data_IF_536701073835
#
_entry.id   IF_536701073835
#
_cell.length_a   1.000
_cell.length_b   1.000
_cell.length_c   1.000
_cell.angle_alpha   90.00
_cell.angle_beta   90.00
_cell.angle_gamma   90.00
#
_symmetry.space_group_name_H-M   'P 1'
#
loop_
_entity.id
_entity.type
_entity.pdbx_description
1 polymer ?
#
# COMPACT_ATOMS: atom_id res chain seq x y z
N UNK A 1 -17.37 -19.38 17.46
CA UNK A 1 -18.23 -19.69 16.49
C UNK A 1 -17.15 -19.07 14.82
N UNK A 2 -17.54 -17.62 14.98
CA UNK A 2 -15.96 -17.49 13.47
C UNK A 2 -14.86 -17.30 13.48
N UNK A 3 -14.24 -18.00 14.42
CA UNK A 3 -12.64 -18.40 14.16
C UNK A 3 -12.81 -19.87 13.86
N UNK A 4 -13.81 -20.85 13.86
CA UNK A 4 -13.92 -22.30 13.25
C UNK A 4 -14.06 -22.33 12.13
N UNK A 5 -15.18 -21.33 11.61
CA UNK A 5 -15.57 -20.97 10.33
C UNK A 5 -14.44 -20.32 9.24
N UNK A 6 -13.58 -19.49 10.06
CA UNK A 6 -12.67 -19.09 9.23
C UNK A 6 -11.34 -20.31 8.94
N UNK A 7 -11.22 -21.13 9.87
CA UNK A 7 -10.70 -22.31 10.22
C UNK A 7 -11.10 -23.44 8.71
N UNK A 8 -12.66 -23.79 9.03
CA UNK A 8 -13.34 -24.12 8.00
C UNK A 8 -13.33 -24.18 6.65
N UNK A 9 -13.38 -23.32 6.54
CA UNK A 9 -13.15 -22.55 4.40
C UNK A 9 -11.70 -22.54 4.73
N UNK A 10 -10.69 -22.04 5.16
CA UNK A 10 -9.11 -22.27 4.83
C UNK A 10 -8.83 -23.78 4.67
N UNK A 11 -9.28 -24.77 5.51
CA UNK A 11 -8.98 -26.23 5.64
C UNK A 11 -9.10 -26.46 4.23
N UNK A 12 -10.30 -26.50 3.88
CA UNK A 12 -11.34 -26.51 2.53
C UNK A 12 -10.13 -25.98 1.32
N UNK A 13 -10.12 -24.34 1.31
CA UNK A 13 -8.95 -23.99 0.25
C UNK A 13 -7.66 -24.16 0.37
N UNK A 14 -7.18 -24.68 1.18
CA UNK A 14 -5.74 -25.30 1.06
C UNK A 14 -6.08 -26.53 0.19
N UNK A 15 -6.98 -27.49 0.50
CA UNK A 15 -7.14 -28.67 -0.26
C UNK A 15 -7.39 -28.69 -1.57
N UNK A 16 -8.17 -27.70 -1.90
CA UNK A 16 -8.12 -27.52 -3.36
C UNK A 16 -7.30 -26.89 -4.41
N UNK A 17 -6.67 -25.42 -3.60
CA UNK A 17 -5.79 -24.63 -4.25
C UNK A 17 -4.45 -24.86 -3.97
N UNK A 18 -3.74 -25.61 -2.45
CA UNK A 18 -2.66 -25.55 -1.84
C UNK A 18 -2.35 -24.53 -1.13
N UNK A 19 -3.52 -23.15 -1.05
CA UNK A 19 -3.59 -22.13 0.01
C UNK A 19 -4.59 -21.86 0.86
N UNK A 20 -4.28 -22.11 1.82
CA UNK A 20 -5.22 -21.29 3.21
C UNK A 20 -5.87 -20.17 3.42
N UNK A 21 -5.97 -19.14 2.16
CA UNK A 21 -6.20 -17.91 1.54
C UNK A 21 -7.73 -18.12 1.38
N UNK A 22 -8.46 -17.17 2.58
CA UNK A 22 -10.06 -17.42 2.67
C UNK A 22 -9.92 -15.28 2.24
N UNK A 23 -11.28 -14.98 1.82
CA UNK A 23 -11.82 -13.47 1.65
C UNK A 23 -12.95 -13.63 2.23
N UNK A 24 -12.25 -13.00 4.24
CA UNK A 24 -13.71 -13.14 5.30
C UNK A 24 -14.18 -11.81 5.75
N UNK A 25 -15.30 -11.75 5.97
CA UNK A 25 -16.01 -10.48 6.40
C UNK A 25 -15.20 -10.48 8.58
N UNK A 26 -16.20 -11.80 8.79
CA UNK A 26 -16.01 -11.80 9.67
C UNK A 26 -15.16 -12.34 10.63
N UNK A 27 -14.55 -11.89 11.82
CA UNK A 27 -13.43 -12.25 12.28
C UNK A 27 -13.64 -12.60 13.63
N UNK A 28 -12.48 -13.22 14.86
CA UNK A 28 -11.90 -13.10 16.21
C UNK A 28 -11.02 -13.51 16.16
N UNK A 29 -10.83 -13.68 17.57
CA UNK A 29 -9.32 -13.60 18.30
C UNK A 29 -8.86 -15.29 17.56
N UNK A 30 -7.59 -15.14 16.92
CA UNK A 30 -6.95 -16.40 16.30
C UNK A 30 -6.98 -16.77 14.98
N UNK A 31 -8.29 -15.69 14.38
CA UNK A 31 -8.75 -15.82 13.15
C UNK A 31 -7.32 -15.10 12.04
N UNK A 32 -6.42 -13.96 12.48
CA UNK A 32 -5.32 -13.63 11.64
C UNK A 32 -4.87 -14.44 11.49
N UNK A 33 -4.28 -15.75 11.78
CA UNK A 33 -4.02 -16.86 10.96
C UNK A 33 -4.55 -17.15 9.49
N UNK A 34 -5.60 -16.69 8.94
CA UNK A 34 -6.47 -17.36 8.03
C UNK A 34 -6.35 -15.95 6.82
N UNK A 35 -5.89 -15.21 6.60
CA UNK A 35 -6.18 -14.09 5.40
C UNK A 35 -6.75 -14.56 4.49
N UNK A 36 -7.68 -13.46 3.36
CA UNK A 36 -7.51 -11.62 3.76
C UNK A 36 -8.98 -11.57 4.33
N UNK A 37 -9.22 -10.45 5.07
CA UNK A 37 -10.12 -9.72 5.71
C UNK A 37 -10.30 -8.83 4.72
N UNK A 38 -11.64 -8.07 4.88
CA UNK A 38 -12.45 -6.72 4.44
C UNK A 38 -12.98 -6.09 5.38
N UNK A 39 -13.44 -4.54 5.03
CA UNK A 39 -13.94 -4.12 6.20
C UNK A 39 -16.19 -4.19 6.30
N UNK A 40 -16.69 -5.32 5.03
CA UNK A 40 -18.01 -5.47 4.86
C UNK A 40 -18.41 -4.27 4.13
N UNK A 41 -19.51 -3.86 4.35
CA UNK A 41 -20.73 -3.39 2.94
C UNK A 41 -20.63 -1.91 3.80
N UNK A 42 -19.59 -0.96 3.27
CA UNK A 42 -19.98 0.57 3.51
C UNK A 42 -20.78 1.09 2.50
N UNK A 43 -21.30 2.11 3.06
CA UNK A 43 -21.55 3.46 1.32
C UNK A 43 -21.19 4.20 0.61
N UNK A 44 -21.49 4.54 -0.01
CA UNK A 44 -20.62 5.17 -1.07
C UNK A 44 -20.95 7.10 -0.77
N UNK A 45 -20.22 7.31 0.50
CA UNK A 45 -20.08 8.56 0.89
C UNK A 45 -19.01 8.70 1.23
N UNK A 46 -18.11 10.30 1.41
CA UNK A 46 -16.80 10.85 1.70
C UNK A 46 -17.04 10.27 3.08
N UNK A 47 -17.90 10.09 4.21
CA UNK A 47 -17.94 9.85 5.50
C UNK A 47 -17.26 8.61 5.44
N UNK A 48 -17.72 7.67 4.67
CA UNK A 48 -18.09 6.22 4.76
C UNK A 48 -16.67 6.10 4.20
N UNK A 49 -15.66 6.81 3.62
CA UNK A 49 -14.51 6.41 3.25
C UNK A 49 -13.45 6.75 4.16
N UNK A 50 -13.67 7.85 5.00
CA UNK A 50 -13.01 8.18 6.13
C UNK A 50 -13.26 6.97 7.54
N UNK A 51 -14.53 6.75 7.27
CA UNK A 51 -14.95 5.70 8.67
C UNK A 51 -13.89 4.18 8.40
N UNK A 52 -14.08 3.80 6.47
CA UNK A 52 -13.43 2.45 6.10
C UNK A 52 -12.06 2.62 6.65
N UNK A 53 -11.52 3.84 6.17
CA UNK A 53 -9.64 3.75 7.00
C UNK A 53 -9.66 3.46 8.33
N UNK A 54 -9.97 4.48 9.15
CA UNK A 54 -10.46 4.32 10.78
C UNK A 54 -10.71 2.55 11.45
N UNK A 55 -11.97 2.21 10.76
CA UNK A 55 -12.30 0.74 10.92
C UNK A 55 -10.53 0.27 10.57
N UNK A 56 -10.38 -0.03 9.65
CA UNK A 56 -9.07 -0.53 9.04
C UNK A 56 -8.23 -0.59 10.16
N UNK A 57 -7.84 0.91 10.58
CA UNK A 57 -6.66 0.86 11.43
C UNK A 57 -6.70 0.44 12.42
N UNK A 58 -7.95 0.62 13.42
CA UNK A 58 -8.30 -0.27 14.14
C UNK A 58 -7.94 -2.15 14.49
N UNK A 59 -8.52 -2.21 12.76
CA UNK A 59 -8.72 -3.91 12.83
C UNK A 59 -7.29 -4.03 12.77
N UNK A 60 -6.78 -3.45 12.25
CA UNK A 60 -4.86 -3.69 11.85
C UNK A 60 -4.65 -4.18 13.59
N UNK A 61 -4.81 -3.15 14.29
CA UNK A 61 -4.16 -2.82 15.58
C UNK A 61 -4.86 -4.30 16.54
N UNK A 62 -5.54 -5.19 15.91
CA UNK A 62 -5.91 -6.33 16.65
C UNK A 62 -5.45 -7.27 16.20
N UNK A 63 -4.25 -7.33 15.48
CA UNK A 63 -2.96 -8.12 14.85
C UNK A 63 -3.58 -8.82 13.19
N UNK A 64 -4.46 -8.09 12.93
CA UNK A 64 -4.62 -8.57 11.26
C UNK A 64 -3.90 -8.07 9.91
N UNK A 65 -2.89 -8.98 9.65
CA UNK A 65 -1.82 -8.59 9.00
C UNK A 65 -2.37 -7.63 7.99
N UNK A 66 -3.32 -8.42 6.93
CA UNK A 66 -4.02 -8.07 5.84
C UNK A 66 -5.66 -7.76 6.01
N UNK A 67 -6.08 -6.32 5.71
CA UNK A 67 -6.73 -5.71 5.33
C UNK A 67 -7.22 -4.88 4.35
N UNK A 68 -8.45 -4.63 3.56
CA UNK A 68 -8.59 -4.33 2.34
C UNK A 68 -10.31 -3.65 2.77
N UNK A 69 -11.12 -3.32 1.54
CA UNK A 69 -12.22 -2.73 1.63
C UNK A 69 -13.01 -2.80 0.11
N UNK A 70 -13.95 -2.74 0.28
CA UNK A 70 -14.66 -2.82 -1.31
C UNK A 70 -14.58 -1.37 -1.34
N UNK A 71 -14.19 -1.06 -3.10
CA UNK A 71 -13.29 0.15 -3.59
C UNK A 71 -14.65 1.13 -3.98
N UNK A 72 -14.62 2.25 -3.65
CA UNK A 72 -16.14 2.74 -3.69
C UNK A 72 -17.18 2.71 -2.72
N UNK A 73 -16.99 1.85 -1.99
CA UNK A 73 -18.32 1.42 -1.07
C UNK A 73 -19.22 0.14 -1.83
N UNK A 74 -19.99 -0.61 -1.68
CA UNK A 74 -20.06 -2.05 -1.41
C UNK A 74 -21.81 -1.14 -1.85
N UNK A 75 -22.46 -0.51 -1.05
CA UNK A 75 -24.02 -0.13 -1.32
C UNK A 75 -24.28 0.81 -2.08
N UNK A 76 -25.04 0.94 -3.00
CA UNK A 76 -25.34 1.60 -3.97
C UNK A 76 -24.21 1.93 -5.10
N UNK A 77 -24.85 3.10 -6.24
CA UNK A 77 -23.84 3.42 -7.36
C UNK A 77 -23.10 4.59 -6.81
N UNK A 78 -21.61 4.19 -6.92
CA UNK A 78 -20.70 5.02 -6.11
C UNK A 78 -20.86 6.44 -6.89
N UNK A 79 -20.74 7.82 -7.01
CA UNK A 79 -20.51 8.55 -7.65
C UNK A 79 -19.02 8.91 -7.97
N UNK A 80 -18.79 8.98 -9.26
CA UNK A 80 -17.36 9.08 -9.97
C UNK A 80 -16.34 9.98 -9.29
N UNK A 81 -16.76 10.94 -8.85
CA UNK A 81 -15.83 12.31 -8.15
C UNK A 81 -15.45 11.27 -6.82
N UNK A 82 -16.36 10.58 -6.08
CA UNK A 82 -15.86 10.26 -4.91
C UNK A 82 -15.36 8.88 -5.00
N UNK A 83 -15.24 7.51 -6.32
CA UNK A 83 -14.73 6.66 -6.71
C UNK A 83 -13.59 7.18 -6.90
N UNK A 84 -13.11 8.05 -7.80
CA UNK A 84 -11.62 8.61 -8.14
C UNK A 84 -11.05 8.99 -7.13
N UNK A 85 -11.15 9.11 -5.89
CA UNK A 85 -10.46 9.55 -4.88
C UNK A 85 -10.53 8.34 -3.80
N UNK A 86 -11.66 7.62 -3.65
CA UNK A 86 -11.17 6.15 -3.35
C UNK A 86 -10.62 5.44 -4.08
N UNK A 87 -10.65 5.06 -5.24
CA UNK A 87 -9.43 4.45 -5.91
C UNK A 87 -8.11 4.28 -5.67
N UNK A 88 -7.45 5.09 -5.49
CA UNK A 88 -6.16 5.23 -5.40
C UNK A 88 -5.91 4.40 -3.66
N UNK A 89 -6.82 5.35 -2.99
CA UNK A 89 -7.27 4.19 -1.19
C UNK A 89 -6.90 2.78 -1.73
N UNK A 90 -7.89 2.04 -2.30
CA UNK A 90 -8.05 0.90 -2.12
C UNK A 90 -7.01 0.07 -3.00
N UNK A 91 -6.22 0.42 -3.88
CA UNK A 91 -5.04 0.46 -4.26
C UNK A 91 -4.11 0.32 -3.51
N UNK A 92 -3.84 1.04 -2.91
CA UNK A 92 -2.31 1.59 -1.33
C UNK A 92 -3.14 0.52 -0.38
N UNK A 93 -3.39 -0.89 -0.21
CA UNK A 93 -3.63 -1.74 0.50
C UNK A 93 -3.20 -2.92 0.34
N UNK A 94 -3.34 -3.90 1.35
CA UNK A 94 -2.58 -5.23 0.60
C UNK A 94 -3.56 -6.28 -0.12
N UNK A 95 -4.68 -5.94 -0.74
CA UNK A 95 -5.45 -6.69 -1.67
C UNK A 95 -6.70 -5.62 -2.20
N UNK A 96 -7.05 -5.75 -3.11
CA UNK A 96 -8.15 -5.03 -3.94
C UNK A 96 -8.78 -5.29 -4.75
N UNK A 97 -10.50 -5.29 -4.57
CA UNK A 97 -11.35 -5.22 -5.76
C UNK A 97 -12.16 -4.10 -5.92
N UNK A 98 -12.90 -4.20 -6.94
CA UNK A 98 -14.21 -3.36 -7.53
C UNK A 98 -15.59 -4.75 -7.25
N UNK A 99 -16.23 -4.13 -6.26
CA UNK A 99 -16.79 -4.95 -5.73
C UNK A 99 -18.13 -4.14 -5.19
N UNK A 100 -19.46 -4.30 -5.35
CA UNK A 100 -20.60 -4.39 -4.85
C UNK A 100 -21.58 -4.33 -5.62
N UNK A 101 -23.05 -3.31 -5.27
CA UNK A 101 -24.18 -3.31 -5.77
C UNK A 101 -24.41 -1.91 -6.09
N UNK A 102 -24.84 -1.54 -7.29
CA UNK A 102 -24.86 -2.08 -8.58
C UNK A 102 -23.49 -2.05 -9.20
N UNK A 103 -22.77 -2.63 -10.23
CA UNK A 103 -21.97 -2.85 -10.65
C UNK A 103 -20.48 -2.01 -10.60
N UNK A 104 -19.47 -2.15 -9.89
CA UNK A 104 -18.43 -1.19 -9.46
C UNK A 104 -17.34 -1.40 -10.75
N UNK A 105 -17.11 -2.05 -11.77
CA UNK A 105 -15.96 -2.26 -12.75
C UNK A 105 -15.58 -0.23 -13.18
N UNK A 106 -14.67 -0.45 -13.42
CA UNK A 106 -14.42 0.50 -13.59
C UNK A 106 -14.88 1.02 -15.55
N UNK A 107 -15.47 0.26 -16.38
CA UNK A 107 -15.46 0.97 -18.03
C UNK A 107 -17.29 1.48 -17.22
N UNK A 108 -17.88 1.03 -16.51
CA UNK A 108 -18.89 1.24 -15.77
C UNK A 108 -19.26 3.16 -15.46
N UNK A 109 -18.05 3.37 -15.74
CA UNK A 109 -17.97 5.01 -15.35
C UNK A 109 -17.22 5.94 -16.67
N UNK A 110 -17.37 5.23 -17.51
CA UNK A 110 -16.67 5.65 -18.86
C UNK A 110 -15.09 6.08 -19.22
N UNK A 111 -14.82 6.43 -20.02
CA UNK A 111 -12.89 6.27 -20.69
C UNK A 111 -12.18 6.88 -19.89
N UNK A 112 -12.41 8.22 -19.30
CA UNK A 112 -11.66 9.05 -18.77
C UNK A 112 -11.33 8.45 -17.91
N UNK A 113 -12.47 7.99 -16.59
CA UNK A 113 -12.55 7.30 -15.18
C UNK A 113 -11.60 6.11 -15.71
N UNK A 114 -11.74 4.75 -16.39
CA UNK A 114 -10.80 3.89 -16.80
C UNK A 114 -9.14 4.84 -17.23
N UNK A 115 -9.56 5.67 -17.64
CA UNK A 115 -7.91 6.42 -17.51
C UNK A 115 -7.20 6.61 -16.43
N UNK A 116 -7.90 7.04 -15.54
CA UNK A 116 -7.53 7.49 -14.08
C UNK A 116 -7.44 6.12 -13.36
N UNK A 117 -8.26 5.11 -13.70
CA UNK A 117 -7.99 3.54 -12.38
C UNK A 117 -7.17 3.31 -12.93
N UNK A 118 -6.48 2.76 -14.86
CA UNK A 118 -5.49 2.17 -15.26
C UNK A 118 -4.09 3.19 -14.50
N UNK A 119 -3.96 4.48 -14.07
CA UNK A 119 -3.17 4.94 -13.75
C UNK A 119 -2.64 4.49 -12.71
N UNK A 120 -3.74 4.77 -11.36
CA UNK A 120 -3.98 4.10 -9.98
C UNK A 120 -3.27 2.42 -10.05
N UNK A 121 -3.87 1.79 -10.83
CA UNK A 121 -3.65 0.26 -10.94
C UNK A 121 -2.06 -0.16 -11.38
N UNK A 122 -1.73 0.58 -12.77
CA UNK A 122 -0.71 0.52 -12.82
C UNK A 122 0.68 0.88 -11.90
N UNK A 123 0.29 1.79 -10.59
CA UNK A 123 0.95 2.21 -9.62
C UNK A 123 1.03 1.06 -8.34
N UNK A 124 0.22 -0.08 -8.68
CA UNK A 124 0.05 -0.85 -7.43
C UNK A 124 0.84 -2.07 -8.19
N UNK A 125 0.69 -2.32 -9.42
CA UNK A 125 1.55 -3.64 -10.30
C UNK A 125 3.01 -2.91 -10.23
N UNK A 126 3.39 -1.72 -10.26
CA UNK A 126 4.84 -1.34 -10.29
C UNK A 126 5.30 -1.38 -8.57
N UNK A 127 4.39 -1.51 -8.01
CA UNK A 127 4.86 -1.60 -5.84
C UNK A 127 5.17 -2.86 -6.32
N UNK A 128 4.55 -3.89 -6.84
CA UNK A 128 4.11 -5.16 -6.18
C UNK A 128 5.58 -5.73 -5.93
N UNK A 129 6.94 -5.70 -6.04
CA UNK A 129 7.70 -6.20 -5.03
C UNK A 129 7.89 -5.41 -3.83
N UNK A 130 7.82 -4.21 -3.89
CA UNK A 130 7.19 -3.92 -2.23
C UNK A 130 6.35 -4.29 -1.29
N UNK A 131 5.06 -3.92 -2.38
CA UNK A 131 3.89 -4.67 -1.51
C UNK A 131 4.72 -6.22 -1.25
N UNK A 132 4.55 -7.36 -1.85
CA UNK A 132 5.63 -8.67 -1.63
C UNK A 132 6.42 -8.65 -0.56
N UNK A 133 7.42 -8.14 -0.47
CA UNK A 133 7.96 -8.00 0.66
C UNK A 133 7.88 -7.39 1.85
N UNK A 134 7.13 -6.64 2.14
CA UNK A 134 6.12 -5.74 3.05
C UNK A 134 5.38 -6.06 3.67
N UNK A 135 4.89 -7.27 2.67
CA UNK A 135 3.86 -8.41 3.28
C UNK A 135 4.47 -9.62 3.89
N UNK A 136 5.61 -9.96 3.77
CA UNK A 136 6.16 -10.48 4.38
C UNK A 136 7.35 -10.28 5.91
N UNK A 137 7.39 -9.23 5.88
CA UNK A 137 8.09 -8.63 6.90
C UNK A 137 6.75 -8.27 7.81
N UNK A 138 5.44 -7.91 7.55
CA UNK A 138 4.59 -7.60 8.00
C UNK A 138 4.13 -9.01 8.73
N UNK A 139 3.81 -9.99 8.04
CA UNK A 139 3.52 -11.48 9.14
C UNK A 139 4.51 -11.94 9.34
N UNK A 140 5.89 -11.45 9.55
CA UNK A 140 6.93 -12.01 10.18
C UNK A 140 6.89 -11.71 11.58
N UNK A 141 6.87 -10.39 11.77
CA UNK A 141 6.65 -9.15 13.02
C UNK A 141 5.64 -8.62 13.32
N UNK A 142 3.95 -9.53 13.09
CA UNK A 142 3.21 -9.41 13.50
C UNK A 142 2.31 -7.89 13.19
N UNK A 143 2.69 -7.33 12.11
CA UNK A 143 2.36 -6.03 12.54
C UNK A 143 1.33 -5.96 10.82
N UNK A 144 0.45 -5.19 11.04
CA UNK A 144 -0.36 -4.63 9.81
C UNK A 144 0.29 -4.28 8.32
N UNK A 145 -0.28 -4.87 7.36
CA UNK A 145 0.18 -3.67 5.98
C UNK A 145 -0.03 -2.08 6.00
N UNK A 146 -1.51 -2.09 6.43
CA UNK A 146 -1.89 -0.50 7.00
C UNK A 146 -1.39 -0.58 8.47
N UNK A 147 -0.78 0.77 8.33
CA UNK A 147 -0.16 1.13 9.93
C UNK A 147 -0.68 2.59 10.38
N UNK A 148 -0.97 2.46 11.75
CA UNK A 148 -1.39 4.05 11.86
C UNK A 148 -0.11 4.10 12.09
N UNK A 149 -0.16 5.70 12.45
CA UNK A 149 1.73 6.23 12.38
C UNK A 149 2.75 5.91 13.49
N UNK A 150 1.81 5.94 14.43
CA UNK A 150 1.91 5.47 16.12
C UNK A 150 2.65 4.31 16.15
N UNK A 151 2.63 3.23 15.04
CA UNK A 151 3.01 2.18 15.32
C UNK A 151 4.62 2.06 14.68
N UNK A 152 4.77 2.81 13.45
CA UNK A 152 6.53 3.27 13.18
C UNK A 152 7.07 4.31 14.30
N UNK A 153 6.40 5.36 14.70
CA UNK A 153 7.00 6.29 15.46
C UNK A 153 6.12 6.59 16.66
N UNK A 154 6.47 5.74 17.94
CA UNK A 154 5.57 5.12 19.35
C UNK A 154 5.61 6.23 20.12
N UNK A 155 7.26 7.17 19.63
CA UNK A 155 8.10 8.46 20.52
C UNK A 155 7.63 9.79 19.76
N UNK A 156 6.65 9.79 18.52
CA UNK A 156 5.96 11.03 18.19
C UNK A 156 4.55 11.30 18.36
N UNK A 157 4.72 12.51 19.58
CA UNK A 157 3.10 12.66 20.27
C UNK A 157 2.05 12.74 19.07
N UNK A 158 2.78 13.63 17.39
CA UNK A 158 1.85 13.49 16.53
C UNK A 158 1.32 12.39 15.98
N UNK A 159 2.06 11.85 15.66
CA UNK A 159 1.71 9.98 15.48
C UNK A 159 0.65 9.49 16.01
N UNK A 160 0.08 10.06 17.03
CA UNK A 160 -0.64 9.33 17.98
C UNK A 160 -2.30 10.20 17.57
N UNK A 161 -2.10 11.19 17.18
CA UNK A 161 -3.65 12.18 16.71
C UNK A 161 -3.91 11.78 15.56
N UNK A 162 -2.99 11.31 14.58
CA UNK A 162 -3.98 11.02 13.34
C UNK A 162 -4.44 9.83 13.03
N UNK A 163 -5.61 9.80 12.59
CA UNK A 163 -6.02 8.87 12.12
C UNK A 163 -6.77 8.52 10.87
N UNK A 164 -6.35 9.65 9.81
CA UNK A 164 -7.26 9.71 8.36
C UNK A 164 -5.80 9.56 7.28
N UNK A 165 -4.54 8.99 7.61
CA UNK A 165 -3.26 8.96 7.05
C UNK A 165 -2.70 7.52 7.36
N UNK A 166 -2.06 7.04 7.20
CA UNK A 166 -1.40 5.72 7.17
C UNK A 166 -0.14 5.81 6.22
N UNK A 167 0.68 4.81 7.06
CA UNK A 167 1.56 3.77 6.33
C UNK A 167 1.46 2.57 6.37
N UNK A 168 1.74 2.68 4.77
CA UNK A 168 1.69 1.60 3.79
C UNK A 168 3.04 0.30 3.59
N UNK A 169 3.05 -0.26 4.81
CA UNK A 169 4.34 -0.72 4.87
C UNK A 169 5.01 0.04 5.76
N UNK A 170 6.48 -0.19 5.68
CA UNK A 170 7.16 0.75 6.62
C UNK A 170 8.01 2.58 5.93
N UNK A 171 7.82 2.32 4.66
CA UNK A 171 8.32 3.42 4.08
C UNK A 171 7.71 4.74 2.73
N UNK A 172 6.48 3.98 2.94
CA UNK A 172 5.51 4.95 2.18
C UNK A 172 3.81 5.12 3.66
N UNK A 173 4.07 6.31 3.04
CA UNK A 173 3.11 7.50 3.67
C UNK A 173 1.98 7.78 2.71
N UNK A 174 0.68 6.92 3.18
CA UNK A 174 -0.77 7.20 2.42
C UNK A 174 -1.55 8.40 2.75
N UNK A 175 -2.20 9.49 2.35
CA UNK A 175 -2.99 10.17 2.94
C UNK A 175 -4.15 10.35 1.76
N UNK A 176 -5.69 9.39 2.26
CA UNK A 176 -6.60 9.63 0.89
C UNK A 176 -7.17 11.23 0.96
N UNK A 177 -8.07 11.21 -0.30
CA UNK A 177 -8.36 12.44 -0.31
C UNK A 177 -10.07 12.60 -0.04
N UNK A 178 -10.18 12.50 1.32
CA UNK A 178 -11.74 12.59 1.68
C UNK A 178 -12.84 13.82 1.40
N UNK A 179 -12.49 14.84 1.07
CA UNK A 179 -13.09 15.73 1.17
C UNK A 179 -13.11 15.96 -0.76
N UNK A 180 -14.94 16.37 -0.87
CA UNK A 180 -14.95 16.62 -2.69
C UNK A 180 -14.62 17.66 -2.95
N UNK A 181 -14.34 17.61 -4.49
CA UNK A 181 -13.41 19.44 -4.87
C UNK A 181 -12.35 19.99 -4.56
N UNK A 182 -11.71 18.85 -3.58
CA UNK A 182 -10.28 19.33 -3.18
C UNK A 182 -9.91 19.06 -3.60
N UNK A 183 -8.04 19.98 -4.28
CA UNK A 183 -6.89 19.08 -4.65
C UNK A 183 -5.65 18.85 -3.93
N UNK A 184 -5.94 19.31 -2.67
CA UNK A 184 -4.92 18.73 -1.68
C UNK A 184 -5.32 18.39 -0.16
N UNK A 185 -4.81 18.55 0.69
CA UNK A 185 -5.17 18.49 1.85
C UNK A 185 -4.26 18.69 2.79
N UNK A 186 -4.27 18.75 4.10
CA UNK A 186 -3.34 18.91 5.42
C UNK A 186 -3.36 17.23 5.96
N UNK A 187 -1.77 17.65 6.12
CA UNK A 187 -0.53 15.59 6.29
C UNK A 187 0.04 16.16 7.35
N UNK A 188 -0.02 15.18 8.10
CA UNK A 188 1.52 15.32 9.12
C UNK A 188 2.51 14.22 8.82
N UNK A 189 3.24 14.63 8.82
CA UNK A 189 4.70 14.14 8.38
C UNK A 189 5.63 13.48 9.49
N UNK A 190 5.16 12.15 10.22
CA UNK A 190 6.30 12.06 11.47
C UNK A 190 7.80 12.43 11.28
N UNK A 191 8.76 12.32 12.00
CA UNK A 191 9.81 12.51 12.02
C UNK A 191 10.82 11.71 11.47
N UNK A 192 11.88 13.12 9.82
CA UNK A 192 12.37 12.78 9.06
C UNK A 192 11.88 13.62 7.51
N UNK A 193 12.55 13.23 6.63
CA UNK A 193 12.53 13.66 5.48
C UNK A 193 11.26 12.87 5.01
N UNK A 194 10.45 13.58 3.67
CA UNK A 194 9.67 12.67 3.10
C UNK A 194 9.73 13.48 1.71
N UNK A 195 9.33 12.39 0.83
CA UNK A 195 9.82 12.91 -0.51
C UNK A 195 8.49 12.26 -1.28
N UNK A 196 7.83 13.11 -2.03
CA UNK A 196 6.60 12.96 -2.56
C UNK A 196 6.63 11.82 -4.13
N UNK A 197 5.59 10.91 -3.38
CA UNK A 197 5.92 10.35 -4.85
C UNK A 197 5.82 10.78 -6.56
N UNK A 198 4.96 11.66 -6.68
CA UNK A 198 4.15 11.54 -7.84
C UNK A 198 5.15 13.33 -8.57
N UNK A 199 5.50 14.30 -7.70
CA UNK A 199 6.12 15.08 -7.89
C UNK A 199 7.89 14.91 -7.51
N UNK A 200 8.47 14.35 -6.84
CA UNK A 200 9.69 14.21 -6.19
C UNK A 200 9.86 15.46 -5.10
N UNK A 201 8.92 16.24 -4.74
CA UNK A 201 9.25 17.25 -3.90
C UNK A 201 9.06 17.01 -2.05
N UNK A 202 10.27 17.38 -1.44
CA UNK A 202 10.75 17.01 -0.58
C UNK A 202 9.60 18.09 0.63
N UNK A 203 9.95 17.26 1.75
CA UNK A 203 9.04 17.60 2.95
C UNK A 203 9.39 17.29 4.07
N UNK A 204 9.85 18.26 5.28
CA UNK A 204 10.63 18.20 6.37
C UNK A 204 9.40 17.43 7.34
N UNK A 205 9.41 16.65 8.42
CA UNK A 205 8.53 16.64 9.63
C UNK A 205 7.52 17.68 9.74
N UNK A 206 6.64 17.59 10.59
CA UNK A 206 5.43 17.95 11.22
C UNK A 206 3.65 18.15 10.14
N UNK A 207 3.06 19.45 9.56
CA UNK A 207 1.65 19.75 9.31
C UNK A 207 2.42 20.43 8.23
N UNK A 208 1.54 20.03 7.09
CA UNK A 208 2.01 20.34 5.58
C UNK A 208 0.91 20.15 4.72
N UNK A 209 0.14 21.38 4.25
CA UNK A 209 -1.03 21.47 2.83
C UNK A 209 -0.40 20.85 1.78
N UNK A 210 -0.49 19.67 1.06
CA UNK A 210 -0.08 19.18 0.07
C UNK A 210 -0.91 18.70 -0.84
N UNK A 211 -0.46 19.17 -2.09
CA UNK A 211 -1.29 18.82 -3.56
C UNK A 211 -1.09 17.26 -3.63
N UNK A 212 -2.61 16.80 -3.80
CA UNK A 212 -2.72 15.92 -4.76
C UNK A 212 -1.99 15.69 -6.26
N UNK A 213 -1.19 14.80 -6.81
CA UNK A 213 -0.59 14.46 -8.14
C UNK A 213 -2.15 13.86 -9.29
N UNK A 214 -1.85 13.13 -10.49
CA UNK A 214 -2.82 12.95 -11.18
C UNK A 214 -3.18 12.02 -10.69
N UNK A 215 -3.26 11.44 -9.44
CA UNK A 215 -3.65 10.19 -8.71
C UNK A 215 -4.32 10.77 -7.57
N UNK A 216 -5.31 11.13 -7.49
CA UNK A 216 -5.91 12.19 -6.79
C UNK A 216 -5.10 10.98 -4.91
N UNK A 217 -4.32 11.00 -4.62
CA UNK A 217 -4.17 10.86 -3.14
C UNK A 217 -2.52 11.26 -3.14
N UNK A 218 -2.45 11.87 -1.78
CA UNK A 218 -1.11 12.29 -1.22
C UNK A 218 0.13 10.93 -1.08
N UNK A 219 0.59 10.79 -1.79
CA UNK A 219 1.65 9.56 -1.12
C UNK A 219 2.94 10.04 -1.22
N UNK A 220 3.84 9.68 -0.29
CA UNK A 220 4.96 10.39 0.01
C UNK A 220 5.92 9.00 0.40
N UNK A 221 7.45 9.19 0.09
CA UNK A 221 8.47 7.73 0.41
C UNK A 221 9.04 8.28 1.43
N UNK A 222 9.44 8.31 2.85
CA UNK A 222 10.16 8.44 3.36
C UNK A 222 12.24 8.48 2.39
N UNK A 223 12.77 9.38 3.21
CA UNK A 223 13.70 9.82 2.56
C UNK A 223 14.82 8.27 3.09
N UNK A 224 15.72 7.97 2.34
CA UNK A 224 16.91 7.09 2.56
C UNK A 224 15.84 5.55 2.22
N UNK A 225 14.72 5.57 1.94
CA UNK A 225 14.15 4.06 1.80
C UNK A 225 14.84 3.88 -0.26
N UNK A 226 14.50 2.90 -0.33
CA UNK A 226 14.69 2.20 -1.39
C UNK A 226 13.63 1.21 -2.06
N UNK A 227 12.54 1.29 -2.54
CA UNK A 227 11.57 1.30 -2.86
C UNK A 227 11.85 -0.28 -4.40
N UNK A 228 11.82 -1.20 -4.11
CA UNK A 228 11.42 -2.83 -5.06
C UNK A 228 10.70 -2.27 -6.07
N UNK A 229 10.97 -1.77 -7.45
CA UNK A 229 9.61 -1.72 -8.80
C UNK A 229 9.68 -2.59 -9.49
N UNK A 230 8.56 -3.03 -10.31
CA UNK A 230 8.55 -3.77 -11.55
C UNK A 230 7.86 -3.38 -12.59
N UNK A 231 8.13 -3.33 -13.73
CA UNK A 231 7.70 -3.06 -15.34
C UNK A 231 6.16 -3.66 -14.53
N UNK A 232 4.70 -2.70 -14.76
CA UNK A 232 3.34 -2.86 -14.56
C UNK A 232 2.82 -4.31 -15.61
N UNK A 233 2.46 -5.06 -15.55
CA UNK A 233 1.55 -5.92 -16.37
C UNK A 233 0.25 -6.80 -16.52
N UNK A 234 -0.61 -7.31 -17.46
CA UNK A 234 -1.79 -7.39 -17.74
C UNK A 234 -2.38 -8.18 -16.23
N UNK A 235 -1.35 -9.26 -15.53
CA UNK A 235 -1.48 -9.79 -14.24
C UNK A 235 -0.14 -9.76 -13.38
N UNK A 236 -0.60 -10.59 -12.27
CA UNK A 236 0.96 -10.59 -11.11
C UNK A 236 1.42 -11.97 -11.77
N UNK A 237 0.36 -12.78 -12.33
CA UNK A 237 1.54 -13.85 -13.18
C UNK A 237 2.20 -13.70 -13.61
N UNK A 238 2.37 -12.86 -14.80
CA UNK A 238 2.95 -12.01 -16.12
C UNK A 238 4.06 -11.35 -15.63
N UNK A 239 4.00 -10.63 -13.95
CA UNK A 239 5.01 -9.68 -13.86
C UNK A 239 6.69 -10.30 -14.18
N UNK A 240 7.37 -9.52 -14.59
CA UNK A 240 9.37 -10.17 -14.92
C UNK A 240 9.49 -9.99 -13.39
N UNK A 241 9.37 -10.59 -12.51
CA UNK A 241 10.67 -10.66 -10.72
C UNK A 241 11.99 -10.90 -11.63
N UNK A 242 12.65 -11.17 -12.59
CA UNK A 242 13.59 -11.53 -12.87
C UNK A 242 14.22 -9.96 -13.49
N UNK A 243 13.29 -8.67 -13.07
CA UNK A 243 14.09 -7.64 -13.62
C UNK A 243 13.58 -6.30 -12.25
N UNK A 244 14.30 -6.44 -11.47
CA UNK A 244 13.41 -4.94 -10.23
C UNK A 244 14.33 -4.07 -10.57
N UNK A 245 13.74 -3.34 -10.68
CA UNK A 245 14.03 -1.45 -10.11
C UNK A 245 14.25 -1.59 -8.84
N UNK A 246 15.69 -1.04 -8.62
CA UNK A 246 15.61 -0.65 -7.00
C UNK A 246 15.47 0.93 -6.84
N UNK A 247 14.66 1.58 -6.40
CA UNK A 247 14.49 3.27 -6.58
C UNK A 247 14.62 3.95 -5.39
N UNK A 248 15.78 4.83 -4.99
CA UNK A 248 16.60 5.33 -4.38
C UNK A 248 15.62 6.30 -3.91
N UNK A 249 14.87 6.92 -2.49
CA UNK A 249 14.67 7.77 -2.68
C UNK A 249 15.40 8.36 -1.64
N UNK A 250 15.90 9.35 -2.18
CA UNK A 250 17.21 10.23 -1.35
C UNK A 250 17.51 11.78 -1.66
N UNK A 251 17.37 12.69 -1.06
CA UNK A 251 17.58 14.09 -1.60
C UNK A 251 18.57 14.73 -0.73
N UNK A 252 18.99 14.33 0.66
CA UNK A 252 19.96 14.57 1.13
C UNK A 252 20.53 13.08 1.46
N UNK A 253 20.27 12.24 1.45
CA UNK A 253 20.67 10.83 2.40
C UNK A 253 21.98 10.34 1.62
N UNK A 254 22.86 10.06 2.28
CA UNK A 254 23.75 9.35 1.50
C UNK A 254 23.98 7.58 1.64
N UNK A 255 23.05 7.08 2.33
CA UNK A 255 22.40 5.82 1.89
C UNK A 255 20.99 5.86 2.27
N UNK A 256 20.62 4.53 1.99
CA UNK A 256 19.50 3.96 2.03
C UNK A 256 18.97 2.79 1.80
N UNK A 257 18.40 2.54 2.35
CA UNK A 257 17.41 1.05 3.00
C UNK A 257 16.04 0.77 2.69
N UNK A 258 16.14 -0.90 2.55
CA UNK A 258 14.81 -1.27 1.80
C UNK A 258 14.55 -2.90 2.14
N UNK A 259 13.85 -3.38 1.72
CA UNK A 259 13.73 -4.88 1.70
C UNK A 259 12.93 -5.15 0.42
N UNK A 260 13.53 -6.71 -0.03
CA UNK A 260 13.08 -7.23 -1.21
C UNK A 260 12.57 -8.47 -0.97
N UNK A 261 11.88 -9.33 -1.56
CA UNK A 261 11.45 -10.79 -1.10
C UNK A 261 10.84 -11.45 -2.35
N UNK A 262 11.76 -12.21 -3.35
CA UNK A 262 11.11 -12.55 -4.68
C UNK A 262 9.82 -14.19 -4.47
N UNK A 263 9.07 -13.97 -5.31
CA UNK A 263 8.31 -15.29 -5.06
C UNK A 263 8.70 -16.76 -5.41
N UNK A 264 9.67 -16.50 -5.88
CA UNK A 264 10.97 -17.86 -6.21
C UNK A 264 11.01 -18.55 -4.73
N UNK A 265 11.50 -18.00 -3.88
CA UNK A 265 12.27 -18.46 -3.01
C UNK A 265 11.41 -18.03 -1.78
N UNK A 266 10.88 -16.77 -1.72
CA UNK A 266 10.07 -16.83 -0.56
C UNK A 266 10.88 -16.08 0.39
N UNK A 267 12.20 -15.61 0.75
CA UNK A 267 13.14 -15.19 1.51
C UNK A 267 13.34 -13.86 1.58
N UNK A 268 12.94 -13.15 2.74
CA UNK A 268 12.86 -11.83 2.66
C UNK A 268 14.56 -11.38 3.25
N UNK A 269 15.20 -10.29 2.28
CA UNK A 269 16.22 -9.73 2.10
C UNK A 269 16.42 -8.34 2.54
N UNK A 270 17.41 -7.76 3.18
CA UNK A 270 17.81 -6.40 3.30
C UNK A 270 18.37 -5.93 2.11
N UNK A 271 17.76 -4.70 1.59
CA UNK A 271 18.54 -3.96 0.18
C UNK A 271 19.00 -2.73 1.04
N UNK A 272 20.74 -2.58 0.70
CA UNK A 272 21.41 -1.37 1.15
C UNK A 272 21.75 -0.92 -0.20
N UNK A 273 21.64 0.30 -0.63
CA UNK A 273 22.54 1.57 -1.23
C UNK A 273 23.27 2.59 -0.84
N UNK A 274 24.02 2.78 -0.68
CA UNK A 274 25.15 4.00 -0.23
C UNK A 274 25.96 4.75 -1.54
N UNK A 275 25.80 5.98 -1.63
CA UNK A 275 26.06 7.33 -2.37
C UNK A 275 27.37 7.15 -3.13
N UNK A 276 28.14 6.95 -3.83
CA UNK A 276 29.78 6.10 -4.36
C UNK A 276 29.96 7.51 -5.44
N UNK A 277 30.62 8.20 -5.73
CA UNK A 277 30.84 8.92 -6.64
C UNK A 277 29.44 9.57 -7.45
N UNK A 278 28.52 10.37 -6.12
CA UNK A 278 27.60 10.94 -6.95
C UNK A 278 26.44 10.25 -7.26
N UNK A 279 26.57 8.85 -7.60
CA UNK A 279 25.25 7.78 -8.08
C UNK A 279 25.22 6.43 -6.58
N UNK A 280 24.09 6.47 -6.52
CA UNK A 280 24.07 5.48 -5.66
C UNK A 280 24.05 3.90 -6.17
N UNK A 281 24.24 3.33 -5.84
CA UNK A 281 25.02 1.62 -6.26
C UNK A 281 24.63 0.63 -4.58
N UNK A 282 24.20 -0.28 -5.08
CA UNK A 282 23.82 -1.63 -4.09
C UNK A 282 25.35 -2.30 -3.37
N UNK A 283 25.06 -2.45 -2.05
CA UNK A 283 26.04 -3.09 -1.20
C UNK A 283 25.90 -4.30 -1.25
N UNK A 284 26.66 -5.52 -2.07
CA UNK A 284 25.93 -6.76 -2.49
C UNK A 284 25.06 -7.08 -3.47
N UNK A 285 24.54 -8.54 -3.39
CA UNK A 285 23.31 -8.82 -4.48
C UNK A 285 22.34 -8.96 -3.56
N UNK A 286 20.85 -8.74 -3.37
CA UNK A 286 19.95 -8.10 -2.17
C UNK A 286 18.99 -9.44 -3.24
N UNK A 287 19.12 -9.90 -4.42
CA UNK A 287 18.63 -11.12 -4.81
C UNK A 287 18.95 -12.07 -5.08
N UNK A 288 20.37 -11.95 -4.50
CA UNK A 288 20.86 -13.36 -4.52
C UNK A 288 21.12 -14.29 -5.66
N UNK A 289 21.40 -13.98 -6.92
CA UNK A 289 21.88 -14.26 -8.28
C UNK A 289 20.27 -15.19 -9.01
N UNK A 290 19.35 -14.62 -8.51
CA UNK A 290 17.84 -15.17 -9.26
C UNK A 290 17.39 -13.96 -9.91
N UNK A 291 17.39 -12.55 -10.11
CA UNK A 291 17.18 -11.91 -10.54
C UNK A 291 18.14 -10.14 -11.20
N UNK A 292 18.04 -9.81 -11.95
CA UNK A 292 18.52 -8.38 -12.29
C UNK A 292 18.16 -6.93 -11.42
N UNK A 293 19.23 -6.31 -11.16
CA UNK A 293 18.82 -5.41 -10.23
C UNK A 293 19.31 -4.25 -11.34
N UNK A 294 18.86 -3.14 -10.95
CA UNK A 294 19.01 -1.53 -11.43
C UNK A 294 18.86 -0.61 -10.42
N UNK A 295 19.97 0.20 -10.47
CA UNK A 295 19.49 1.39 -9.18
C UNK A 295 19.15 2.62 -10.08
N UNK A 296 18.21 3.23 -9.48
CA UNK A 296 17.39 3.95 -9.72
C UNK A 296 17.09 5.55 -8.70
N UNK A 297 18.09 6.35 -8.83
CA UNK A 297 17.88 7.85 -7.88
C UNK A 297 16.58 8.30 -8.55
N UNK A 298 15.31 8.66 -7.57
CA UNK A 298 14.27 8.87 -7.89
C UNK A 298 14.38 10.59 -7.40
N UNK A 299 14.23 11.05 -8.86
CA UNK A 299 14.19 13.00 -9.15
C UNK A 299 13.28 13.83 -9.39
N UNK A 300 12.89 14.79 -8.94
CA UNK A 300 11.74 15.64 -9.49
C UNK A 300 11.41 15.72 -10.60
N UNK A 301 10.44 15.12 -11.26
CA UNK A 301 9.65 15.07 -12.42
C UNK A 301 9.76 16.73 -13.34
#
# INVERSE_FOLDING_TARGET
MLFRSNKAVADIARQVTGENIIWARSAWAGSQRYPLHWGGDSGPKDADMAATLRGGLSFGLSGFTFWSHDIGGFAARTPEELYRRWMPFGMLTSHSRCHGTPPKEPWEYGTAFMDDFRRADEMKYRLMPYIYAQSKDASQRGLPMVRALFIEYPGDAGSWLVDDEYLFGSDILVAPMFEAGTTGRDVYLPPGQWIDYQSGKTYAAGWHNIQAGQIPVVLLVREGAVIPQVKPAQSTSQLDWSKIEMVVYAAAAQSARGLVCLPADNVLRPVEAAKRNGAFALSGDPLGGKAASTVRLYSEK
#
